data_IF_241430866057
#
_entry.id   IF_241430866057
#
_cell.length_a   1.000
_cell.length_b   1.000
_cell.length_c   1.000
_cell.angle_alpha   90.00
_cell.angle_beta   90.00
_cell.angle_gamma   90.00
#
_symmetry.space_group_name_H-M   'P 1'
#
loop_
_entity.id
_entity.type
_entity.pdbx_description
1 polymer ?
#
# COMPACT_ATOMS: atom_id res chain seq x y z
N UNK A 1 -73.83 37.92 26.36
CA UNK A 1 -73.31 36.75 25.81
C UNK A 1 -71.99 36.62 25.16
N UNK A 2 -70.88 35.66 24.93
CA UNK A 2 -70.36 35.47 24.17
C UNK A 2 -68.66 36.03 24.22
N UNK A 3 -68.40 36.45 25.16
CA UNK A 3 -66.52 37.07 25.82
C UNK A 3 -65.95 35.46 26.56
N UNK A 4 -66.38 34.75 26.92
CA UNK A 4 -65.87 33.61 27.34
C UNK A 4 -65.59 32.55 26.25
N UNK A 5 -65.95 32.76 24.95
CA UNK A 5 -65.54 31.88 23.80
C UNK A 5 -64.50 32.53 23.06
N UNK A 6 -64.16 33.68 23.41
CA UNK A 6 -63.28 34.94 22.37
C UNK A 6 -61.94 34.42 23.10
N UNK A 7 -61.45 34.43 24.33
CA UNK A 7 -60.67 34.21 25.25
C UNK A 7 -59.72 33.20 24.38
N UNK A 8 -59.90 31.69 24.75
CA UNK A 8 -59.62 30.41 24.22
C UNK A 8 -59.46 30.24 22.78
N UNK A 9 -60.16 30.83 22.19
CA UNK A 9 -59.72 31.35 20.37
C UNK A 9 -58.18 32.02 19.95
N UNK A 10 -58.40 32.94 21.04
CA UNK A 10 -57.42 34.09 20.97
C UNK A 10 -55.80 33.11 21.54
N UNK A 11 -56.13 32.72 22.74
CA UNK A 11 -54.68 31.78 22.40
C UNK A 11 -54.49 30.88 21.84
N UNK A 12 -55.70 30.08 21.31
CA UNK A 12 -55.33 28.65 20.25
C UNK A 12 -54.52 29.82 18.87
N UNK A 13 -55.05 30.58 18.79
CA UNK A 13 -54.07 31.17 17.68
C UNK A 13 -52.59 31.79 17.87
N UNK A 14 -51.98 32.18 18.92
CA UNK A 14 -51.00 32.03 19.60
C UNK A 14 -50.07 31.48 19.55
N UNK A 15 -50.67 30.08 20.23
CA UNK A 15 -49.73 28.76 20.35
C UNK A 15 -49.88 28.44 18.82
N UNK A 16 -51.04 28.27 17.89
CA UNK A 16 -50.53 28.00 17.08
C UNK A 16 -49.49 28.99 15.99
N UNK A 17 -49.21 30.24 16.44
CA UNK A 17 -48.57 30.99 15.52
C UNK A 17 -47.08 30.73 16.48
N UNK A 18 -47.01 30.82 17.51
CA UNK A 18 -45.68 29.90 18.10
C UNK A 18 -45.06 28.91 18.20
N UNK A 19 -46.30 27.98 18.02
CA UNK A 19 -45.61 26.67 17.23
C UNK A 19 -45.41 26.34 16.27
N UNK A 20 -46.08 27.58 14.97
CA UNK A 20 -45.37 27.76 13.35
C UNK A 20 -43.73 28.39 13.75
N UNK A 21 -43.62 28.91 14.28
CA UNK A 21 -42.54 29.88 14.39
C UNK A 21 -41.35 29.32 15.16
N UNK A 22 -41.51 28.24 16.24
CA UNK A 22 -40.68 27.78 16.92
C UNK A 22 -40.08 25.77 15.74
N UNK A 23 -41.17 25.77 15.29
CA UNK A 23 -41.23 24.73 14.16
C UNK A 23 -40.07 24.82 12.93
N UNK A 24 -40.63 26.41 12.49
CA UNK A 24 -39.66 27.02 11.48
C UNK A 24 -38.20 27.33 12.04
N UNK A 25 -38.15 27.34 13.10
CA UNK A 25 -36.69 27.41 14.14
C UNK A 25 -35.65 26.14 14.10
N UNK A 26 -36.49 25.61 14.06
CA UNK A 26 -35.61 23.99 14.47
C UNK A 26 -35.66 23.65 13.29
N UNK A 27 -36.89 23.77 12.60
CA UNK A 27 -36.60 23.01 11.03
C UNK A 27 -35.18 23.79 9.75
N UNK A 28 -34.66 24.86 10.34
CA UNK A 28 -33.26 25.94 9.96
C UNK A 28 -32.09 25.23 10.31
N UNK A 29 -32.07 24.65 11.38
CA UNK A 29 -30.80 23.72 12.20
C UNK A 29 -30.81 22.44 11.60
N UNK A 30 -31.36 22.21 10.64
CA UNK A 30 -31.02 20.88 9.73
C UNK A 30 -29.94 21.33 9.08
N UNK A 31 -29.08 22.31 8.36
CA UNK A 31 -28.34 22.14 7.44
C UNK A 31 -26.87 21.71 7.98
N UNK A 32 -26.65 20.79 8.91
CA UNK A 32 -25.66 19.83 9.00
C UNK A 32 -25.31 18.89 8.15
N UNK A 33 -25.51 19.10 6.87
CA UNK A 33 -25.72 18.29 5.80
C UNK A 33 -24.15 17.97 5.61
N UNK A 34 -23.66 16.60 6.68
CA UNK A 34 -22.53 16.37 6.22
C UNK A 34 -21.78 15.81 5.45
N UNK A 35 -20.44 16.42 5.81
CA UNK A 35 -19.45 17.40 4.33
C UNK A 35 -19.00 15.95 3.77
N UNK A 36 -19.51 15.36 2.87
CA UNK A 36 -19.80 14.17 2.14
C UNK A 36 -18.73 14.75 1.50
N UNK A 37 -19.08 15.89 0.68
CA UNK A 37 -18.48 16.70 -0.51
C UNK A 37 -16.61 16.20 0.32
N UNK A 38 -16.42 17.05 1.01
CA UNK A 38 -15.05 17.35 1.67
C UNK A 38 -14.53 15.93 1.55
N UNK A 39 -14.88 14.68 2.16
CA UNK A 39 -14.30 13.55 1.73
C UNK A 39 -14.34 13.04 0.52
N UNK A 40 -15.29 12.93 -0.44
CA UNK A 40 -15.30 12.84 -2.07
C UNK A 40 -13.99 13.74 -2.32
N UNK A 41 -13.47 14.60 -2.03
CA UNK A 41 -12.53 16.25 -2.52
C UNK A 41 -11.71 15.09 -1.90
N UNK A 42 -11.02 15.30 -0.67
CA UNK A 42 -9.74 14.18 -0.37
C UNK A 42 -9.99 12.75 -1.06
N UNK A 43 -10.77 12.17 -1.41
CA UNK A 43 -10.52 10.78 -1.77
C UNK A 43 -9.37 11.31 -3.47
N UNK A 44 -10.71 11.82 -4.11
CA UNK A 44 -10.08 12.31 -5.56
C UNK A 44 -8.46 13.11 -5.68
N UNK A 45 -8.14 13.99 -4.50
CA UNK A 45 -6.63 14.34 -3.87
C UNK A 45 -5.70 12.94 -3.64
N UNK A 46 -6.15 12.72 -2.70
CA UNK A 46 -5.59 10.87 -2.37
C UNK A 46 -5.28 10.33 -3.54
N UNK A 47 -6.12 10.13 -4.37
CA UNK A 47 -5.99 9.09 -5.80
C UNK A 47 -5.12 10.16 -6.60
N UNK A 48 -5.62 11.60 -6.99
CA UNK A 48 -4.76 12.20 -7.85
C UNK A 48 -2.87 12.09 -7.57
N UNK A 49 -3.21 11.98 -6.03
CA UNK A 49 -1.39 12.30 -5.29
C UNK A 49 -1.04 11.29 -5.10
N UNK A 50 -1.46 10.02 -4.70
CA UNK A 50 -0.88 8.68 -5.03
C UNK A 50 -0.32 8.49 -6.46
N UNK A 51 -1.45 8.75 -7.79
CA UNK A 51 -0.81 8.80 -9.20
C UNK A 51 0.18 9.38 -9.18
N UNK A 52 0.71 10.79 -9.10
CA UNK A 52 1.67 11.46 -9.13
C UNK A 52 2.76 10.62 -8.47
N UNK A 53 2.65 10.71 -7.03
CA UNK A 53 3.73 9.84 -6.30
C UNK A 53 4.03 8.09 -6.89
N UNK A 54 3.14 7.74 -7.41
CA UNK A 54 3.55 6.60 -8.32
C UNK A 54 4.78 6.78 -9.28
N UNK A 55 3.87 7.75 -9.98
CA UNK A 55 4.66 7.71 -11.86
C UNK A 55 6.34 8.71 -11.24
N UNK A 56 6.05 9.76 -10.47
CA UNK A 56 7.52 10.05 -9.97
C UNK A 56 8.75 8.94 -9.11
N UNK A 57 8.03 8.19 -7.95
CA UNK A 57 9.02 6.99 -7.70
C UNK A 57 9.31 6.29 -8.98
N UNK A 58 7.82 5.41 -9.70
CA UNK A 58 8.30 4.36 -10.54
C UNK A 58 9.59 5.24 -11.60
N UNK A 59 9.59 5.95 -12.06
CA UNK A 59 10.24 6.24 -13.00
C UNK A 59 11.96 6.77 -12.46
N UNK A 60 12.15 6.66 -11.07
CA UNK A 60 13.49 7.06 -10.76
C UNK A 60 13.81 5.95 -10.34
N UNK A 61 12.70 4.66 -9.90
CA UNK A 61 13.40 3.33 -9.32
C UNK A 61 13.71 2.54 -10.33
N UNK A 62 13.52 2.80 -11.27
CA UNK A 62 13.74 1.42 -12.33
C UNK A 62 15.15 1.27 -13.24
N UNK A 63 15.73 2.22 -13.09
CA UNK A 63 17.16 2.49 -13.23
C UNK A 63 18.28 1.58 -12.35
N UNK A 64 18.86 0.66 -12.07
CA UNK A 64 19.97 0.24 -11.73
C UNK A 64 20.76 1.32 -10.93
N UNK A 65 21.27 1.73 -9.99
CA UNK A 65 22.45 2.59 -9.50
C UNK A 65 23.45 1.86 -8.69
N UNK A 66 24.06 1.38 -9.68
CA UNK A 66 25.23 0.26 -9.16
C UNK A 66 26.14 1.23 -7.73
N UNK A 67 26.59 1.99 -8.03
CA UNK A 67 27.17 2.69 -7.20
C UNK A 67 26.92 3.17 -5.37
N UNK A 68 25.41 3.29 -5.83
CA UNK A 68 24.82 2.85 -4.42
C UNK A 68 24.29 1.57 -3.73
N UNK A 69 24.31 0.57 -4.85
CA UNK A 69 24.63 -1.30 -4.54
C UNK A 69 25.82 -1.17 -3.98
N UNK A 70 26.72 -0.96 -4.19
CA UNK A 70 28.67 -1.08 -4.19
C UNK A 70 28.64 -0.20 -2.82
N UNK A 71 28.40 0.95 -2.73
CA UNK A 71 28.38 1.31 -1.17
C UNK A 71 27.78 1.05 0.13
N UNK A 72 26.42 0.43 -0.19
CA UNK A 72 26.02 -1.00 0.62
C UNK A 72 26.66 -1.88 0.98
N UNK A 73 26.58 -2.60 -0.36
CA UNK A 73 27.31 -3.98 -0.07
C UNK A 73 28.73 -4.26 0.09
N UNK A 74 29.28 -2.92 -0.41
CA UNK A 74 30.87 -2.77 -0.36
C UNK A 74 31.80 -3.87 -1.63
N UNK A 75 30.63 -4.29 -2.15
CA UNK A 75 31.20 -5.20 -3.84
C UNK A 75 30.47 -4.58 -4.88
N UNK A 76 31.45 -4.81 -6.04
CA UNK A 76 30.20 -4.56 -7.33
C UNK A 76 29.09 -5.57 -7.44
N UNK A 77 27.82 -4.57 -7.31
CA UNK A 77 26.69 -5.58 -7.99
C UNK A 77 26.58 -5.47 -9.42
N UNK A 78 25.70 -6.53 -9.90
CA UNK A 78 25.52 -6.76 -11.58
C UNK A 78 24.21 -6.04 -11.33
N UNK A 79 23.39 -5.59 -12.42
CA UNK A 79 22.26 -5.42 -12.50
C UNK A 79 21.45 -6.60 -12.61
N UNK A 80 20.33 -7.14 -11.86
CA UNK A 80 19.51 -8.30 -11.97
C UNK A 80 20.53 -9.72 -11.37
N UNK A 81 21.84 -8.97 -10.61
CA UNK A 81 22.02 -10.45 -10.00
C UNK A 81 21.25 -11.03 -8.34
N UNK A 82 20.78 -11.99 -8.83
CA UNK A 82 19.68 -12.70 -8.00
C UNK A 82 20.65 -13.23 -6.96
N UNK A 83 21.97 -13.44 -6.89
CA UNK A 83 22.73 -14.16 -5.97
C UNK A 83 22.95 -12.95 -4.73
N UNK A 84 22.28 -11.55 -5.22
CA UNK A 84 22.00 -10.81 -3.83
C UNK A 84 20.88 -10.97 -2.62
N UNK A 85 20.03 -12.19 -2.71
CA UNK A 85 19.03 -12.33 -2.06
C UNK A 85 19.87 -13.49 -1.67
N UNK A 86 19.49 -13.72 -0.11
CA UNK A 86 19.41 -14.32 0.90
C UNK A 86 19.10 -15.83 0.72
N UNK A 87 20.23 -17.01 -0.07
CA UNK A 87 19.89 -18.14 -0.02
C UNK A 87 19.81 -18.26 -1.33
N UNK A 88 20.00 -17.68 -2.38
CA UNK A 88 20.40 -17.66 -3.99
C UNK A 88 21.75 -17.80 -4.10
N UNK A 89 22.12 -18.94 -4.02
CA UNK A 89 23.60 -19.11 -4.77
C UNK A 89 23.52 -19.18 -6.23
N UNK A 90 24.62 -19.08 -6.91
CA UNK A 90 25.06 -19.34 -8.38
C UNK A 90 24.09 -20.63 -8.88
N UNK A 91 23.81 -21.78 -8.26
CA UNK A 91 22.82 -22.67 -9.12
C UNK A 91 21.63 -22.65 -8.80
N UNK A 92 21.23 -21.97 -7.61
CA UNK A 92 19.78 -21.65 -7.71
C UNK A 92 19.75 -20.31 -8.93
N UNK A 93 20.11 -19.32 -8.85
CA UNK A 93 20.08 -17.93 -10.11
C UNK A 93 20.23 -19.15 -11.29
N UNK A 94 21.29 -19.64 -11.88
CA UNK A 94 21.35 -20.74 -12.97
C UNK A 94 19.78 -21.60 -13.19
N UNK A 95 19.30 -22.21 -12.15
CA UNK A 95 17.84 -22.77 -12.32
C UNK A 95 16.55 -21.72 -12.67
N UNK A 96 16.46 -20.98 -11.67
CA UNK A 96 15.34 -19.63 -12.17
C UNK A 96 15.71 -19.13 -13.54
N UNK A 97 17.15 -19.19 -13.94
CA UNK A 97 17.04 -18.17 -15.19
C UNK A 97 16.70 -19.37 -16.31
N UNK A 98 16.95 -20.32 -15.84
CA UNK A 98 16.20 -21.46 -16.94
C UNK A 98 14.60 -21.98 -16.66
N UNK A 99 13.76 -21.22 -15.97
CA UNK A 99 12.70 -20.92 -15.96
C UNK A 99 11.78 -19.37 -16.09
N UNK A 100 13.18 -18.42 -16.94
CA UNK A 100 12.45 -17.74 -17.46
C UNK A 100 12.70 -16.07 -16.43
N UNK A 101 13.06 -16.66 -15.27
CA UNK A 101 13.07 -15.66 -13.82
C UNK A 101 14.82 -15.24 -14.09
N UNK A 102 14.96 -14.05 -14.51
CA UNK A 102 16.41 -13.25 -14.90
C UNK A 102 16.53 -12.16 -14.09
N UNK A 103 15.26 -11.27 -13.47
CA UNK A 103 14.99 -9.91 -13.35
C UNK A 103 14.84 -10.32 -11.81
N UNK A 104 15.61 -8.63 -11.00
CA UNK A 104 14.99 -8.66 -9.40
C UNK A 104 13.74 -8.62 -10.20
N UNK A 105 13.23 -8.19 -10.71
CA UNK A 105 11.10 -7.83 -11.33
C UNK A 105 10.85 -9.02 -11.54
N UNK A 106 11.04 -10.11 -11.79
CA UNK A 106 10.48 -11.07 -12.53
C UNK A 106 10.40 -12.17 -11.04
N UNK A 107 11.25 -12.31 -10.29
CA UNK A 107 11.54 -12.95 -8.82
C UNK A 107 10.39 -12.12 -7.37
N UNK A 108 10.42 -11.30 -8.34
CA UNK A 108 9.45 -9.92 -6.97
C UNK A 108 8.42 -10.24 -6.99
N UNK A 109 7.38 -10.41 -8.53
CA UNK A 109 6.38 -11.13 -9.07
C UNK A 109 6.32 -12.57 -8.99
N UNK A 110 7.70 -13.33 -8.56
CA UNK A 110 7.05 -14.78 -8.39
C UNK A 110 6.61 -15.21 -6.92
N UNK A 111 5.60 -16.20 -6.91
CA UNK A 111 5.03 -16.40 -5.36
C UNK A 111 5.54 -17.58 -4.71
N UNK A 112 5.95 -17.74 -3.72
CA UNK A 112 6.36 -18.49 -2.85
C UNK A 112 6.37 -19.87 -3.41
N UNK A 113 5.23 -19.84 -3.85
CA UNK A 113 4.88 -21.19 -4.31
C UNK A 113 5.54 -21.84 -5.44
N UNK A 114 5.33 -20.83 -6.74
CA UNK A 114 6.12 -21.21 -7.98
C UNK A 114 7.68 -21.47 -7.26
N UNK A 115 8.58 -20.09 -6.68
CA UNK A 115 9.83 -20.60 -6.00
C UNK A 115 10.16 -22.12 -5.83
N UNK A 116 8.86 -22.65 -4.80
CA UNK A 116 9.17 -23.71 -4.29
C UNK A 116 9.17 -24.91 -5.46
N UNK A 117 8.04 -24.28 -6.33
CA UNK A 117 7.74 -25.60 -7.82
C UNK A 117 9.47 -25.49 -8.49
N UNK A 118 10.01 -24.51 -8.71
CA UNK A 118 11.04 -24.42 -9.75
C UNK A 118 12.25 -25.52 -8.80
N UNK A 119 12.60 -24.99 -7.66
CA UNK A 119 13.46 -25.58 -6.72
C UNK A 119 13.30 -27.46 -6.69
N UNK A 120 11.69 -27.59 -6.32
CA UNK A 120 11.45 -29.11 -6.76
C UNK A 120 12.07 -29.88 -8.07
N UNK A 121 11.73 -28.58 -9.20
CA UNK A 121 11.79 -29.29 -10.28
C UNK A 121 13.64 -29.73 -10.54
N UNK A 122 14.45 -28.69 -9.55
CA UNK A 122 15.80 -29.09 -9.92
C UNK A 122 16.33 -30.67 -9.13
N UNK A 123 15.38 -30.96 -8.39
CA UNK A 123 15.82 -32.38 -7.62
C UNK A 123 16.40 -32.16 -6.27
N UNK A 124 16.90 -33.29 -6.00
CA UNK A 124 16.86 -33.81 -4.11
C UNK A 124 18.20 -31.95 -3.50
N UNK A 125 19.01 -31.75 -4.74
CA UNK A 125 20.02 -30.75 -3.94
C UNK A 125 19.57 -29.76 -3.58
N UNK A 126 18.01 -29.22 -4.01
CA UNK A 126 17.54 -27.61 -3.80
C UNK A 126 16.12 -28.02 -2.38
N UNK A 127 16.49 -28.80 -1.60
CA UNK A 127 15.08 -29.34 -0.45
C UNK A 127 15.63 -28.44 0.46
N UNK A 128 16.58 -27.91 1.06
CA UNK A 128 17.27 -27.54 1.91
C UNK A 128 17.15 -26.07 1.86
N UNK A 129 16.68 -25.60 1.00
CA UNK A 129 16.13 -23.82 0.10
C UNK A 129 14.81 -23.52 0.49
N UNK A 130 14.53 -22.57 1.27
CA UNK A 130 13.48 -21.93 1.32
C UNK A 130 13.57 -20.92 1.13
N UNK A 131 12.09 -20.39 -0.08
CA UNK A 131 12.28 -19.27 -1.47
C UNK A 131 11.25 -18.46 -0.53
N UNK A 132 10.87 -18.68 0.87
CA UNK A 132 10.00 -18.15 1.81
C UNK A 132 9.86 -16.36 1.62
N UNK A 133 11.13 -16.10 1.89
CA UNK A 133 11.42 -14.50 1.41
C UNK A 133 12.24 -13.93 0.39
N UNK A 134 12.30 -14.56 -0.76
CA UNK A 134 13.05 -14.45 -2.07
C UNK A 134 12.20 -13.19 -2.84
N UNK A 135 11.08 -13.48 -2.85
CA UNK A 135 10.54 -12.33 -3.83
C UNK A 135 10.07 -10.93 -2.98
N UNK A 136 10.13 -10.98 -2.34
CA UNK A 136 10.30 -9.92 -0.93
C UNK A 136 11.63 -8.80 -1.40
N UNK A 137 12.57 -9.57 -0.97
CA UNK A 137 14.07 -9.61 -1.51
C UNK A 137 14.34 -9.30 -2.81
N UNK A 138 13.70 -9.57 -3.34
CA UNK A 138 14.45 -9.50 -4.60
C UNK A 138 13.84 -7.89 -5.31
N UNK A 139 12.14 -7.32 -4.52
CA UNK A 139 11.40 -6.51 -4.61
C UNK A 139 12.35 -5.28 -4.22
N UNK A 140 12.79 -5.20 -3.24
CA UNK A 140 13.49 -4.46 -2.48
C UNK A 140 14.99 -4.68 -3.36
N UNK A 141 15.32 -5.15 -3.89
CA UNK A 141 16.49 -4.98 -4.89
C UNK A 141 15.98 -4.17 -6.37
N UNK A 142 15.25 -4.78 -6.76
CA UNK A 142 14.05 -3.91 -8.12
C UNK A 142 14.26 -2.81 -7.41
N UNK A 143 13.61 -1.80 -6.59
CA UNK A 143 13.31 -0.59 -6.44
C UNK A 143 14.40 0.09 -5.47
N UNK A 144 16.27 -0.60 -5.77
CA UNK A 144 16.94 -0.32 -4.97
C UNK A 144 17.05 0.48 -3.94
N UNK A 145 16.47 -0.44 -2.85
CA UNK A 145 16.26 -0.07 -1.60
C UNK A 145 17.38 -0.99 -0.86
N UNK A 146 18.73 -0.96 -1.32
CA UNK A 146 19.91 -1.61 -0.65
C UNK A 146 20.39 -1.39 0.55
N UNK A 147 20.03 -0.41 1.36
CA UNK A 147 19.98 -0.27 2.59
C UNK A 147 18.89 -0.98 3.68
N UNK A 148 17.89 -1.18 3.08
CA UNK A 148 16.83 -1.86 3.94
C UNK A 148 17.07 -3.42 3.36
N UNK A 149 17.45 -3.70 2.56
CA UNK A 149 17.70 -5.31 2.22
C UNK A 149 18.74 -5.92 2.79
N UNK A 150 19.68 -4.93 3.12
CA UNK A 150 21.23 -5.41 4.00
C UNK A 150 20.49 -5.88 5.44
N UNK A 151 19.98 -4.35 5.85
CA UNK A 151 19.69 -4.85 7.18
C UNK A 151 18.51 -5.83 7.95
N UNK A 152 18.04 -5.77 6.56
CA UNK A 152 16.75 -6.88 6.99
C UNK A 152 17.30 -8.58 6.54
N UNK A 153 18.46 -8.49 5.82
CA UNK A 153 19.34 -9.97 5.71
C UNK A 153 20.38 -9.84 6.99
N UNK A 154 20.60 -9.14 7.47
CA UNK A 154 21.26 -8.62 8.75
C UNK A 154 20.29 -9.47 9.99
N UNK A 155 19.10 -8.89 9.95
CA UNK A 155 18.16 -9.47 10.95
C UNK A 155 17.75 -11.19 10.77
N UNK A 156 17.85 -11.66 9.66
CA UNK A 156 17.51 -12.93 9.68
C UNK A 156 18.83 -13.59 10.11
N UNK A 157 20.16 -13.32 9.95
CA UNK A 157 21.17 -14.00 10.03
C UNK A 157 21.68 -14.01 11.37
N UNK A 158 20.78 -12.82 12.61
CA UNK A 158 21.17 -12.48 13.44
C UNK A 158 20.31 -13.08 14.54
N UNK A 159 19.36 -13.75 14.11
CA UNK A 159 18.25 -14.18 15.00
C UNK A 159 18.53 -15.73 15.21
N UNK A 160 19.50 -16.46 15.53
CA UNK A 160 19.70 -17.38 16.05
C UNK A 160 19.22 -17.29 17.64
#
# INVERSE_FOLDING_TARGET
MNWCILIPIAIGVICALLGYLLGQSIARDENNQIDVSVYKSRIAQLESDLAKSKTHLNVQSILFDADAAKAVFGKKIKENDLTIIEGIGPKIQELFHNHDIKTWKALSECSVAKCQTILDSGGSRYKMHRPDTWPEQAKMAYHGKWNALLDWQQELHGGM
#
